data_IF_653168957747
#
_entry.id   IF_653168957747
#
_cell.length_a   1.000
_cell.length_b   1.000
_cell.length_c   1.000
_cell.angle_alpha   90.00
_cell.angle_beta   90.00
_cell.angle_gamma   90.00
#
_symmetry.space_group_name_H-M   'P 1'
#
loop_
_entity.id
_entity.type
_entity.pdbx_description
1 polymer ?
#
# COMPACT_ATOMS: atom_id res chain seq x y z
N UNK A 1 -16.54 -11.36 7.18
CA UNK A 1 -16.92 -11.23 6.88
C UNK A 1 -16.11 -11.31 5.08
N UNK A 2 -17.42 -11.81 4.35
CA UNK A 2 -16.43 -11.23 2.93
C UNK A 2 -16.93 -10.17 1.98
N UNK A 3 -16.20 -9.44 1.68
CA UNK A 3 -16.26 -8.11 0.89
C UNK A 3 -15.45 -8.73 -0.65
N UNK A 4 -15.99 -8.06 -1.35
CA UNK A 4 -15.72 -8.08 -2.93
C UNK A 4 -15.57 -6.52 -3.41
N UNK A 5 -14.60 -6.12 -3.93
CA UNK A 5 -14.15 -4.68 -4.34
C UNK A 5 -14.19 -5.06 -5.62
N UNK A 6 -14.67 -4.19 -6.69
CA UNK A 6 -14.49 -3.95 -8.33
C UNK A 6 -12.80 -3.45 -8.51
N UNK A 7 -12.29 -3.78 -9.29
CA UNK A 7 -11.40 -3.28 -10.18
C UNK A 7 -11.62 -1.94 -10.40
N UNK A 8 -10.50 -1.06 -9.75
CA UNK A 8 -10.76 0.36 -10.41
C UNK A 8 -11.33 1.29 -9.91
N UNK A 9 -11.87 0.61 -8.20
CA UNK A 9 -12.48 1.50 -7.44
C UNK A 9 -11.85 1.20 -6.20
N UNK A 10 -11.80 2.69 -5.32
CA UNK A 10 -11.34 3.55 -4.32
C UNK A 10 -9.62 3.77 -4.64
N UNK A 11 -9.34 4.24 -6.16
CA UNK A 11 -8.05 4.65 -6.07
C UNK A 11 -7.60 6.23 -5.39
N UNK A 12 -6.94 6.20 -4.60
CA UNK A 12 -6.76 7.33 -4.70
C UNK A 12 -4.58 8.16 -4.92
N UNK A 13 -4.58 9.20 -5.29
CA UNK A 13 -3.38 9.35 -5.17
C UNK A 13 -3.10 9.63 -3.79
N UNK A 14 -1.38 9.80 -3.44
CA UNK A 14 -0.95 9.56 -2.45
C UNK A 14 0.17 10.06 -2.74
N UNK A 15 0.98 10.74 -2.31
CA UNK A 15 2.36 11.34 -2.00
C UNK A 15 3.07 12.03 -2.79
N UNK A 16 4.20 11.53 -3.67
CA UNK A 16 4.67 13.03 -4.82
C UNK A 16 4.21 11.74 -5.88
N UNK A 17 3.17 11.23 -6.14
CA UNK A 17 2.38 10.89 -7.60
C UNK A 17 2.46 9.54 -7.43
N UNK A 18 2.76 8.68 -6.02
CA UNK A 18 1.97 7.07 -6.14
C UNK A 18 0.31 7.44 -6.31
N UNK A 19 -0.13 6.09 -7.05
CA UNK A 19 -1.29 5.52 -7.08
C UNK A 19 -1.83 4.10 -6.26
N UNK A 20 -2.49 4.21 -5.38
CA UNK A 20 -2.75 3.17 -4.58
C UNK A 20 -4.54 3.36 -4.58
N UNK A 21 -4.53 1.86 -4.93
CA UNK A 21 -5.90 1.08 -4.75
C UNK A 21 -6.07 0.52 -3.67
N UNK A 22 -7.12 1.05 -2.48
CA UNK A 22 -7.31 0.31 -1.42
C UNK A 22 -7.99 -1.31 -1.92
N UNK A 23 -7.63 -2.23 -1.74
CA UNK A 23 -7.93 -3.63 -1.68
C UNK A 23 -9.02 -3.92 -0.31
N UNK A 24 -8.74 -3.74 0.69
CA UNK A 24 -9.69 -4.26 1.78
C UNK A 24 -8.97 -3.04 2.85
N UNK A 25 -9.93 -2.36 3.71
CA UNK A 25 -9.93 -1.36 4.11
C UNK A 25 -9.70 -1.66 5.44
N UNK A 26 -9.46 -1.27 6.42
CA UNK A 26 -9.46 -1.72 8.48
C UNK A 26 -10.77 -1.58 8.35
N UNK A 27 -12.15 -1.10 8.18
CA UNK A 27 -13.49 -1.21 8.34
C UNK A 27 -13.89 -2.95 8.46
N UNK A 28 -13.19 -3.97 7.02
CA UNK A 28 -13.65 -4.42 6.41
C UNK A 28 -12.57 -5.85 6.97
N UNK A 29 -11.71 -5.41 7.47
CA UNK A 29 -10.78 -6.56 8.16
C UNK A 29 -11.00 -6.39 9.45
N UNK A 30 -11.66 -5.87 9.80
CA UNK A 30 -12.58 -5.48 11.93
C UNK A 30 -10.93 -5.02 12.21
N UNK A 31 -10.18 -4.43 11.83
CA UNK A 31 -8.99 -3.59 12.43
C UNK A 31 -7.73 -4.61 12.15
N UNK A 32 -7.51 -5.51 11.64
CA UNK A 32 -6.51 -6.69 11.37
C UNK A 32 -5.61 -6.03 10.44
N UNK A 33 -5.84 -5.68 8.83
CA UNK A 33 -4.84 -4.62 8.44
C UNK A 33 -5.73 -4.20 7.43
N UNK A 34 -4.48 -3.37 6.79
CA UNK A 34 -5.30 -3.14 5.26
C UNK A 34 -4.30 -3.58 4.48
N UNK A 35 -4.74 -3.64 2.91
CA UNK A 35 -4.23 -4.16 1.34
C UNK A 35 -4.55 -3.23 0.91
N UNK A 36 -3.30 -2.44 0.03
CA UNK A 36 -3.56 -1.79 -1.15
C UNK A 36 -2.13 -2.20 -2.27
N UNK A 37 -2.87 -1.73 -3.73
CA UNK A 37 -1.93 -2.11 -4.62
C UNK A 37 -1.96 -0.69 -4.98
N UNK A 38 -0.32 -0.54 -5.47
CA UNK A 38 0.57 0.80 -5.23
C UNK A 38 1.22 0.63 -6.44
N UNK A 39 0.86 1.55 -7.14
CA UNK A 39 1.70 1.81 -8.36
C UNK A 39 2.74 3.28 -7.81
N UNK A 40 3.96 2.70 -7.64
CA UNK A 40 4.96 3.77 -7.19
C UNK A 40 5.80 4.28 -8.71
N UNK A 41 5.59 5.12 -8.92
CA UNK A 41 6.87 5.67 -9.99
C UNK A 41 8.38 5.63 -9.71
N UNK A 42 9.30 5.47 -10.71
CA UNK A 42 10.40 5.73 -10.25
C UNK A 42 10.67 7.05 -9.23
N UNK A 43 11.58 7.01 -8.60
CA UNK A 43 12.17 7.72 -7.35
C UNK A 43 10.94 8.40 -6.55
N UNK A 44 9.40 7.34 -6.38
CA UNK A 44 8.35 7.50 -5.56
C UNK A 44 8.71 6.84 -4.22
N UNK A 45 7.44 6.55 -3.73
CA UNK A 45 6.76 6.20 -2.26
C UNK A 45 7.54 7.02 -1.49
N UNK A 46 7.34 6.12 0.03
CA UNK A 46 7.32 7.45 0.96
C UNK A 46 8.87 7.66 1.64
N UNK A 47 9.22 8.89 2.27
CA UNK A 47 10.58 9.07 2.47
C UNK A 47 10.86 8.04 3.63
N UNK A 48 11.99 7.83 4.24
CA UNK A 48 12.21 7.01 4.99
C UNK A 48 11.79 7.57 6.64
N UNK A 49 10.73 6.50 7.23
CA UNK A 49 9.86 6.60 7.93
C UNK A 49 10.28 5.07 9.08
N UNK A 50 9.11 4.78 10.06
CA UNK A 50 9.21 4.11 10.97
C UNK A 50 7.70 4.05 10.90
N UNK A 51 6.95 2.59 11.33
CA UNK A 51 5.94 2.42 11.65
C UNK A 51 6.40 1.99 13.46
N UNK A 52 6.02 1.83 14.44
CA UNK A 52 5.62 1.79 15.61
C UNK A 52 4.92 0.53 15.91
N UNK A 53 3.98 0.36 15.77
CA UNK A 53 2.66 -0.58 16.24
C UNK A 53 2.48 -1.86 14.80
N UNK A 54 3.21 -1.33 13.44
CA UNK A 54 2.43 -1.82 12.58
C UNK A 54 3.47 -2.70 11.57
N UNK A 55 3.74 -3.82 11.00
CA UNK A 55 4.22 -4.46 9.99
C UNK A 55 3.78 -3.99 8.65
N UNK A 56 4.49 -4.17 7.41
CA UNK A 56 4.73 -3.39 6.22
C UNK A 56 5.44 -5.02 5.61
N UNK A 57 4.57 -4.88 4.66
CA UNK A 57 5.20 -6.10 3.80
C UNK A 57 4.80 -5.88 2.48
N UNK A 58 5.64 -5.71 1.50
CA UNK A 58 5.73 -5.75 -0.22
C UNK A 58 5.84 -7.08 -0.62
N UNK A 59 4.57 -6.96 -1.76
CA UNK A 59 4.60 -8.09 -2.75
C UNK A 59 4.57 -7.44 -4.48
N UNK A 60 6.39 -7.11 -5.23
CA UNK A 60 6.00 -7.01 -6.47
C UNK A 60 5.63 -7.43 -7.43
N UNK A 61 4.32 -7.07 -7.89
CA UNK A 61 3.03 -7.99 -9.04
C UNK A 61 4.31 -7.61 -10.30
N UNK A 62 4.94 -5.92 -10.71
CA UNK A 62 5.38 -5.89 -11.65
C UNK A 62 6.59 -5.46 -11.40
N UNK A 63 7.79 -5.12 -11.81
CA UNK A 63 8.74 -3.99 -12.10
C UNK A 63 9.74 -4.56 -10.99
N UNK A 64 10.48 -3.62 -10.49
CA UNK A 64 11.30 -3.67 -9.44
C UNK A 64 11.45 -2.75 -8.67
N UNK A 65 11.60 -2.60 -7.04
CA UNK A 65 11.41 -2.10 -6.03
C UNK A 65 13.15 -1.85 -5.06
N UNK A 66 14.07 -0.78 -4.78
CA UNK A 66 14.39 -0.36 -3.89
C UNK A 66 14.34 0.10 -2.77
N UNK A 67 14.32 -0.80 -1.40
CA UNK A 67 13.91 -0.58 -0.40
C UNK A 67 15.36 -0.16 0.83
N UNK A 68 14.95 0.33 1.16
CA UNK A 68 16.16 0.69 2.81
C UNK A 68 15.38 0.50 3.84
N UNK A 69 16.15 -0.54 5.31
CA UNK A 69 15.76 -1.17 6.34
C UNK A 69 16.64 -0.98 7.33
N UNK A 70 16.33 0.02 7.96
CA UNK A 70 17.07 -0.14 9.27
C UNK A 70 18.43 0.98 9.06
N UNK A 71 18.52 1.64 7.94
CA UNK A 71 19.29 2.69 8.09
C UNK A 71 20.06 2.59 9.45
#
# INVERSE_FOLDING_TARGET
>A
MSFFRATDTGTILMGPGDVYTILASSEETDGDYIALEALVPPDGGPPLHIHHDQIETFFILEGEMEITVGG
#
